data_IF_407196981530
#
_entry.id   IF_407196981530
#
_cell.length_a   1.000
_cell.length_b   1.000
_cell.length_c   1.000
_cell.angle_alpha   90.00
_cell.angle_beta   90.00
_cell.angle_gamma   90.00
#
_symmetry.space_group_name_H-M   'P 1'
#
loop_
_entity.id
_entity.type
_entity.pdbx_description
1 polymer ?
#
# COMPACT_ATOMS: atom_id res chain seq x y z
N UNK A 1 2.69 -5.35 -12.28
CA UNK A 1 2.84 -3.95 -12.91
C UNK A 1 2.95 -3.02 -12.09
N UNK A 2 3.98 -2.08 -12.35
CA UNK A 2 4.08 -1.26 -10.97
C UNK A 2 3.46 0.31 -11.69
N UNK A 3 2.45 0.27 -12.10
CA UNK A 3 2.16 1.85 -12.56
C UNK A 3 2.97 2.89 -12.80
N UNK A 4 3.93 2.22 -13.85
CA UNK A 4 5.57 3.66 -14.05
C UNK A 4 5.20 3.72 -16.35
N UNK A 5 5.15 4.19 -16.27
CA UNK A 5 5.62 4.93 -17.82
C UNK A 5 7.08 4.97 -18.14
N UNK A 6 7.24 4.40 -19.36
CA UNK A 6 8.87 4.23 -19.55
C UNK A 6 8.82 5.03 -21.17
N UNK A 7 9.57 5.77 -21.28
CA UNK A 7 10.23 6.20 -22.53
C UNK A 7 11.53 5.67 -23.46
N UNK A 8 11.09 5.11 -24.80
CA UNK A 8 12.17 4.31 -24.81
C UNK A 8 12.87 5.38 -26.32
N UNK A 9 13.74 5.05 -26.88
CA UNK A 9 15.03 5.34 -27.99
C UNK A 9 14.72 6.72 -27.55
N UNK A 10 15.22 7.21 -26.34
CA UNK A 10 16.05 9.20 -26.45
C UNK A 10 17.43 8.96 -26.40
N UNK A 11 17.95 9.55 -27.36
CA UNK A 11 19.07 9.72 -27.87
C UNK A 11 19.79 10.49 -26.98
N UNK A 12 20.87 9.96 -26.61
CA UNK A 12 21.91 10.06 -25.17
C UNK A 12 22.22 12.18 -25.59
N UNK A 13 22.35 12.35 -26.19
CA UNK A 13 22.45 14.21 -26.70
C UNK A 13 21.07 14.70 -26.15
N UNK A 14 20.30 14.40 -25.85
CA UNK A 14 18.95 14.40 -25.87
C UNK A 14 18.01 14.35 -24.34
N UNK A 15 19.09 13.71 -23.31
CA UNK A 15 18.87 13.32 -21.62
C UNK A 15 18.74 14.37 -21.31
N UNK A 16 19.65 15.41 -20.97
CA UNK A 16 19.55 16.31 -19.80
C UNK A 16 18.71 17.25 -20.30
N UNK A 17 18.08 17.70 -21.51
CA UNK A 17 16.91 18.41 -22.16
C UNK A 17 15.79 17.77 -21.31
N UNK A 18 15.64 16.44 -21.77
CA UNK A 18 14.35 15.59 -21.27
C UNK A 18 13.87 15.77 -19.47
N UNK A 19 14.71 15.75 -18.74
CA UNK A 19 14.96 15.53 -17.97
C UNK A 19 14.77 16.91 -17.17
N UNK A 20 14.74 18.11 -17.98
CA UNK A 20 14.48 19.19 -17.19
C UNK A 20 12.73 19.79 -17.37
N UNK A 21 12.06 18.91 -18.31
CA UNK A 21 11.11 18.81 -18.57
C UNK A 21 10.04 19.14 -17.28
N UNK A 22 9.40 19.89 -16.85
CA UNK A 22 8.05 20.00 -15.97
C UNK A 22 7.58 18.25 -15.73
N UNK A 23 7.09 17.64 -16.35
CA UNK A 23 6.79 16.44 -16.12
C UNK A 23 7.57 15.74 -15.69
N UNK A 24 8.77 15.48 -15.92
CA UNK A 24 10.04 15.17 -15.23
C UNK A 24 10.52 15.52 -13.90
N UNK A 25 10.08 16.47 -13.62
CA UNK A 25 10.16 17.02 -12.59
C UNK A 25 9.23 17.00 -11.45
N UNK A 26 7.98 16.74 -12.02
CA UNK A 26 6.60 15.92 -11.08
C UNK A 26 6.68 14.41 -11.01
N UNK A 27 7.23 13.60 -12.40
CA UNK A 27 7.62 12.57 -12.25
C UNK A 27 9.07 12.19 -12.97
N UNK A 28 9.94 11.91 -11.52
CA UNK A 28 11.42 11.96 -11.82
C UNK A 28 11.44 10.46 -12.21
N UNK A 29 12.49 10.26 -13.31
CA UNK A 29 12.80 8.65 -13.36
C UNK A 29 13.48 8.03 -12.34
N UNK A 30 14.06 8.54 -10.88
CA UNK A 30 14.86 8.59 -10.02
C UNK A 30 13.74 9.05 -8.66
N UNK A 31 12.49 8.52 -8.55
CA UNK A 31 11.82 8.67 -7.40
C UNK A 31 12.54 7.95 -6.39
N UNK A 32 11.82 8.44 -5.38
CA UNK A 32 12.61 7.67 -3.85
C UNK A 32 11.98 6.27 -3.46
N UNK A 33 12.98 5.02 -2.89
CA UNK A 33 12.43 3.92 -2.78
C UNK A 33 10.84 3.54 -2.70
N UNK A 34 10.33 4.58 -1.72
CA UNK A 34 8.62 4.49 -1.09
C UNK A 34 7.87 4.53 -2.95
N UNK A 35 8.15 5.93 -3.30
CA UNK A 35 7.21 6.02 -4.34
C UNK A 35 7.49 4.88 -5.61
N UNK A 36 8.92 4.59 -5.46
CA UNK A 36 9.09 3.42 -6.89
C UNK A 36 8.54 2.48 -6.70
N UNK A 37 7.98 1.54 -5.67
CA UNK A 37 7.07 0.71 -5.53
C UNK A 37 5.87 0.77 -5.46
N UNK A 38 5.42 1.96 -5.29
CA UNK A 38 4.00 2.22 -5.13
C UNK A 38 2.45 2.42 -5.90
N UNK A 39 1.74 1.08 -5.89
CA UNK A 39 0.48 0.49 -6.49
C UNK A 39 -0.78 0.96 -6.03
N UNK A 40 -1.70 1.80 -6.65
CA UNK A 40 -3.01 1.84 -5.99
C UNK A 40 -4.05 1.48 -6.89
N UNK A 41 -5.11 0.93 -6.45
CA UNK A 41 -6.36 1.00 -7.38
C UNK A 41 -6.95 2.20 -7.43
N UNK A 42 -8.20 1.98 -7.85
CA UNK A 42 -8.52 3.51 -8.57
C UNK A 42 -8.98 4.53 -7.40
N UNK A 43 -9.74 3.72 -5.78
CA UNK A 43 -10.42 4.17 -4.81
C UNK A 43 -11.60 4.49 -5.09
N UNK A 44 -12.76 5.35 -3.84
CA UNK A 44 -13.58 6.17 -3.85
C UNK A 44 -13.71 6.96 -4.89
N UNK A 45 -12.58 7.43 -5.79
CA UNK A 45 -12.57 8.26 -6.89
C UNK A 45 -14.01 7.88 -7.67
N UNK A 46 -13.69 6.89 -8.14
CA UNK A 46 -14.49 6.33 -9.50
C UNK A 46 -14.76 5.05 -9.72
N UNK A 47 -14.25 4.10 -8.38
CA UNK A 47 -15.10 2.81 -8.28
C UNK A 47 -15.89 2.46 -7.20
N UNK A 48 -16.90 2.02 -7.73
CA UNK A 48 -18.28 2.03 -6.60
C UNK A 48 -17.88 0.76 -5.67
N UNK A 49 -16.94 -0.26 -6.07
CA UNK A 49 -16.73 -1.19 -4.52
C UNK A 49 -15.71 -0.57 -3.90
N UNK A 50 -15.22 0.28 -4.27
CA UNK A 50 -14.09 0.96 -3.53
C UNK A 50 -14.88 1.31 -1.72
N UNK A 51 -13.98 1.26 -0.85
CA UNK A 51 -14.26 1.31 0.39
C UNK A 51 -13.78 2.51 0.76
N UNK A 52 -12.28 2.74 0.55
CA UNK A 52 -11.55 3.87 0.72
C UNK A 52 -11.04 5.20 -0.13
N UNK A 53 -10.37 5.49 -0.01
CA UNK A 53 -9.61 6.44 -1.24
C UNK A 53 -8.27 5.86 -0.97
N UNK A 54 -7.44 5.37 -1.94
CA UNK A 54 -6.41 5.08 -2.35
C UNK A 54 -5.07 5.69 -2.34
N UNK A 55 -5.79 6.45 -3.49
CA UNK A 55 -4.78 7.53 -3.78
C UNK A 55 -4.38 8.88 -3.59
N UNK A 56 -5.02 9.50 -2.46
CA UNK A 56 -4.67 10.41 -1.15
C UNK A 56 -3.94 10.05 -0.63
N UNK A 57 -4.75 9.02 0.15
CA UNK A 57 -3.88 8.22 1.10
C UNK A 57 -3.05 7.25 1.08
N UNK A 58 -2.63 7.26 -0.50
CA UNK A 58 -0.96 6.32 -0.34
C UNK A 58 -0.03 7.44 -0.77
N UNK A 59 -0.48 8.27 -1.72
CA UNK A 59 0.44 9.92 -1.84
C UNK A 59 0.25 10.05 -0.54
N UNK A 60 -0.39 10.35 0.53
CA UNK A 60 0.06 11.14 2.08
C UNK A 60 1.15 10.36 2.94
N UNK A 61 0.93 8.98 2.86
CA UNK A 61 1.90 7.88 3.77
C UNK A 61 2.80 7.89 3.10
N UNK A 62 3.14 8.10 1.71
CA UNK A 62 4.22 7.74 1.15
C UNK A 62 5.29 9.12 1.40
N UNK A 63 4.91 10.47 0.85
CA UNK A 63 5.45 11.49 1.74
C UNK A 63 5.85 11.33 3.67
N UNK A 64 4.89 11.35 4.19
CA UNK A 64 5.55 10.77 5.50
C UNK A 64 6.44 9.67 6.15
N UNK A 65 6.81 8.56 4.96
CA UNK A 65 7.33 7.38 5.20
C UNK A 65 9.15 8.01 4.67
N UNK A 66 8.86 8.72 3.56
CA UNK A 66 9.85 9.31 2.97
C UNK A 66 10.49 10.50 4.81
N UNK A 67 10.40 11.19 4.99
CA UNK A 67 10.43 11.73 5.61
C UNK A 67 11.06 11.06 6.89
N UNK A 68 10.46 9.85 7.62
CA UNK A 68 10.34 8.95 8.13
C UNK A 68 11.80 8.48 8.14
N UNK A 69 11.69 7.86 6.76
CA UNK A 69 12.81 6.92 6.40
C UNK A 69 13.91 7.45 5.93
N UNK A 70 13.62 8.64 4.73
CA UNK A 70 14.72 8.99 3.94
C UNK A 70 13.99 8.49 3.18
N UNK A 71 14.82 8.38 1.54
CA UNK A 71 14.80 8.85 0.14
C UNK A 71 15.46 8.01 -0.57
N UNK A 72 16.44 7.45 -0.37
CA UNK A 72 17.21 6.52 -0.52
C UNK A 72 17.12 4.94 -0.07
N UNK A 73 16.75 3.73 -0.97
CA UNK A 73 16.96 2.88 -0.53
C UNK A 73 16.80 1.37 -1.49
N UNK A 74 16.48 0.47 -1.43
CA UNK A 74 15.91 -0.76 -2.22
C UNK A 74 14.17 -0.60 -2.10
N UNK A 75 14.18 -0.24 -3.67
CA UNK A 75 12.21 -0.12 -3.75
C UNK A 75 11.52 -0.78 -2.96
N UNK A 76 11.13 -0.49 -2.07
CA UNK A 76 9.94 -0.95 -1.03
C UNK A 76 8.40 -1.32 -2.12
N UNK A 77 7.63 -2.27 -2.32
CA UNK A 77 6.61 -2.28 -2.78
C UNK A 77 5.63 -2.40 -1.94
N UNK A 78 5.01 -1.02 -2.57
CA UNK A 78 3.58 -0.59 -1.29
C UNK A 78 2.40 -0.46 -2.51
N UNK A 79 1.35 -1.53 -1.59
CA UNK A 79 0.07 -1.74 -2.63
C UNK A 79 -0.81 -1.75 -1.83
N UNK A 80 -1.92 -0.99 -2.70
CA UNK A 80 -2.90 -1.21 -2.10
C UNK A 80 -4.02 -0.68 -3.03
N UNK A 81 -5.48 -1.20 -2.11
CA UNK A 81 -6.53 -1.81 -2.42
C UNK A 81 -7.43 -1.49 -1.81
N UNK A 82 -8.54 -0.37 -2.09
CA UNK A 82 -9.44 0.00 -1.75
C UNK A 82 -10.57 -1.00 -1.41
N UNK A 83 -10.51 -1.76 -1.26
CA UNK A 83 -11.27 -3.04 -1.00
C UNK A 83 -11.04 -4.43 -0.87
N UNK A 84 -12.12 -5.18 -0.64
CA UNK A 84 -11.17 -6.71 -1.09
C UNK A 84 -11.07 -7.34 -2.63
N UNK A 85 -11.15 -6.85 -3.41
CA UNK A 85 -11.36 -7.55 -4.55
C UNK A 85 -9.84 -7.25 -5.45
N UNK A 86 -9.16 -6.73 -4.88
CA UNK A 86 -7.35 -6.60 -4.73
C UNK A 86 -6.89 -6.61 -5.92
N UNK A 87 -7.35 -5.17 -6.58
CA UNK A 87 -6.92 -4.74 -7.83
C UNK A 87 -5.60 -3.99 -8.05
N UNK A 88 -5.35 -3.70 -6.43
CA UNK A 88 -4.16 -3.19 -6.60
C UNK A 88 -2.88 -4.12 -5.96
N UNK A 89 -3.23 -5.36 -6.14
CA UNK A 89 -2.10 -6.61 -5.73
C UNK A 89 -1.89 -6.39 -4.11
N UNK A 90 -2.49 -5.94 -3.04
CA UNK A 90 -1.97 -6.03 -1.86
C UNK A 90 -1.20 -6.92 -1.10
N UNK A 91 -1.70 -8.21 -1.44
CA UNK A 91 -0.96 -9.39 -1.05
C UNK A 91 -0.09 -9.99 -1.67
N UNK A 92 0.28 -9.00 -2.42
CA UNK A 92 1.49 -9.52 -4.04
C UNK A 92 2.52 -8.34 -3.57
N UNK A 93 2.71 -7.72 -2.56
CA UNK A 93 3.52 -6.61 -1.70
C UNK A 93 4.20 -7.11 -0.64
N UNK A 94 5.35 -6.15 -0.94
CA UNK A 94 5.92 -6.25 0.63
C UNK A 94 5.34 -5.55 1.94
N UNK A 95 4.66 -4.72 1.39
CA UNK A 95 3.59 -4.04 2.20
C UNK A 95 2.13 -3.56 1.50
N UNK A 96 1.41 -4.63 1.96
CA UNK A 96 0.09 -4.41 1.36
C UNK A 96 -0.96 -3.81 2.51
N UNK A 97 -1.98 -2.86 1.58
CA UNK A 97 -3.07 -2.16 1.81
C UNK A 97 -4.56 -2.80 1.90
N UNK A 98 -5.34 -3.65 2.33
CA UNK A 98 -6.72 -3.47 2.04
C UNK A 98 -7.85 -2.53 3.12
N UNK A 99 -7.95 -1.72 1.87
CA UNK A 99 -9.06 -0.81 2.81
C UNK A 99 -10.46 -1.78 2.85
N UNK A 100 -10.69 -0.97 4.09
CA UNK A 100 -12.39 -1.29 5.18
C UNK A 100 -12.71 0.27 5.78
N UNK A 101 -14.51 -0.04 5.60
CA UNK A 101 -14.84 0.88 6.87
C UNK A 101 -13.93 0.47 7.81
N UNK A 102 -13.95 1.26 9.48
CA UNK A 102 -14.06 0.93 10.74
C UNK A 102 -14.97 2.00 11.31
N UNK A 103 -15.51 1.52 12.53
CA UNK A 103 -16.48 2.60 13.51
C UNK A 103 -15.42 2.87 14.74
N UNK A 104 -14.72 3.83 15.08
CA UNK A 104 -14.49 4.42 15.94
C UNK A 104 -15.31 5.93 16.78
N UNK A 105 -15.18 5.50 18.12
CA UNK A 105 -15.79 6.35 18.96
C UNK A 105 -17.27 7.08 18.09
N UNK A 106 -18.27 6.07 17.67
CA UNK A 106 -19.10 6.39 16.66
C UNK A 106 -19.61 6.99 15.33
N UNK A 107 -18.14 6.99 15.00
CA UNK A 107 -17.59 7.40 13.55
C UNK A 107 -17.32 6.40 12.53
N UNK A 108 -17.42 6.88 11.72
CA UNK A 108 -17.70 5.83 10.41
C UNK A 108 -16.18 6.49 10.34
N UNK A 109 -14.95 5.44 10.06
CA UNK A 109 -14.04 6.35 9.59
C UNK A 109 -12.96 4.77 8.29
N UNK A 110 -12.20 5.74 7.31
CA UNK A 110 -11.52 5.28 6.56
C UNK A 110 -10.10 4.30 7.13
N UNK A 111 -10.00 2.93 7.12
CA UNK A 111 -9.47 1.91 7.25
C UNK A 111 -8.52 1.10 6.57
N UNK A 112 -7.41 0.59 6.77
CA UNK A 112 -6.56 -0.25 6.33
C UNK A 112 -6.34 -1.29 7.83
N UNK A 113 -6.40 -2.82 6.56
CA UNK A 113 -5.72 -4.37 7.07
C UNK A 113 -4.14 -3.93 6.43
N UNK A 114 -3.37 -4.30 7.23
CA UNK A 114 -2.04 -4.32 6.66
C UNK A 114 -1.35 -5.87 6.20
N UNK A 115 -1.03 -6.03 5.27
CA UNK A 115 -0.15 -7.10 4.93
C UNK A 115 1.26 -7.28 4.44
N UNK A 116 2.19 -7.96 4.97
CA UNK A 116 3.23 -8.23 4.82
C UNK A 116 4.38 -9.40 3.94
N UNK A 117 5.04 -9.19 3.19
CA UNK A 117 5.80 -10.44 2.92
C UNK A 117 5.25 -10.69 1.54
N UNK A 118 4.39 -10.29 0.86
CA UNK A 118 3.81 -10.31 -0.23
C UNK A 118 5.29 -10.50 -1.65
N UNK A 119 4.72 -11.05 -1.95
CA UNK A 119 5.87 -11.12 -3.40
C UNK A 119 5.31 -12.24 -4.93
N UNK A 120 5.76 -11.41 -5.83
CA UNK A 120 5.38 -12.38 -7.40
C UNK A 120 6.61 -12.99 -7.86
N UNK A 121 6.36 -14.08 -8.41
CA UNK A 121 8.08 -14.69 -9.89
C UNK A 121 8.32 -16.01 -9.00
N UNK A 122 9.47 -16.46 -9.67
CA UNK A 122 9.85 -17.77 -8.96
C UNK A 122 9.53 -18.65 -7.51
N UNK A 123 9.81 -17.79 -6.46
CA UNK A 123 9.32 -17.65 -4.99
C UNK A 123 8.03 -16.88 -4.22
N UNK A 124 6.93 -17.24 -5.82
CA UNK A 124 6.10 -15.57 -5.09
C UNK A 124 5.36 -16.79 -3.36
N UNK A 125 5.20 -15.97 -2.94
CA UNK A 125 3.80 -15.92 -1.71
C UNK A 125 2.52 -14.99 -1.46
N UNK A 126 1.58 -15.34 -1.01
CA UNK A 126 0.47 -13.97 -0.43
C UNK A 126 1.30 -13.58 0.70
N UNK A 127 1.37 -12.43 1.07
CA UNK A 127 1.35 -11.78 1.71
C UNK A 127 0.47 -11.83 2.94
N UNK A 128 1.10 -11.93 4.09
CA UNK A 128 0.16 -12.43 5.49
C UNK A 128 -0.62 -11.07 5.56
N UNK A 129 -2.21 -11.28 6.40
CA UNK A 129 -2.35 -10.10 7.08
C UNK A 129 -1.84 -10.00 8.66
N UNK A 130 -1.20 -9.35 9.12
CA UNK A 130 -0.53 -9.12 10.36
C UNK A 130 -1.43 -7.70 11.34
N UNK A 131 -2.07 -7.12 10.82
CA UNK A 131 -2.98 -6.14 11.23
C UNK A 131 -4.30 -6.06 10.61
N UNK A 132 -5.11 -6.13 11.28
CA UNK A 132 -6.79 -6.15 10.81
C UNK A 132 -7.27 -4.90 10.60
N UNK A 133 -7.17 -3.98 11.23
CA UNK A 133 -7.22 -2.87 11.23
C UNK A 133 -6.63 -1.47 11.96
N UNK A 134 -5.89 -0.57 11.18
CA UNK A 134 -5.53 0.73 11.34
C UNK A 134 -6.26 2.18 10.66
N UNK A 135 -6.68 3.08 11.41
CA UNK A 135 -6.72 3.83 10.69
C UNK A 135 -6.40 4.64 9.90
N UNK A 136 -6.84 5.16 8.86
CA UNK A 136 -6.38 6.79 7.98
C UNK A 136 -5.95 7.45 8.42
N UNK A 137 -4.90 7.85 9.48
CA UNK A 137 -5.04 8.87 10.27
C UNK A 137 -3.71 9.13 10.28
N UNK A 138 -3.38 10.45 11.07
CA UNK A 138 -1.62 10.95 11.05
C UNK A 138 -0.86 9.66 12.06
N UNK A 139 -1.59 8.64 12.55
CA UNK A 139 -1.16 7.18 13.27
C UNK A 139 -0.11 6.34 12.41
N UNK A 140 -0.96 6.29 10.98
CA UNK A 140 -0.57 5.10 10.32
C UNK A 140 1.00 5.09 9.76
N UNK A 141 1.32 6.59 9.32
CA UNK A 141 3.00 6.72 9.32
C UNK A 141 3.85 6.02 9.84
N UNK A 142 3.32 5.89 11.30
CA UNK A 142 3.84 5.30 12.38
C UNK A 142 4.14 3.72 12.58
N UNK A 143 2.80 3.10 12.36
CA UNK A 143 2.40 2.15 12.47
C UNK A 143 3.77 1.24 11.14
N UNK A 144 3.19 1.82 10.11
CA UNK A 144 3.86 1.46 8.42
C UNK A 144 5.48 1.26 8.78
N UNK A 145 5.94 2.23 9.19
CA UNK A 145 7.17 2.86 9.39
C UNK A 145 7.49 1.57 10.58
N UNK A 146 7.39 1.34 12.03
CA UNK A 146 7.41 0.61 12.92
C UNK A 146 7.47 -1.50 11.83
N UNK A 147 6.26 -1.30 11.34
CA UNK A 147 6.43 -2.11 10.51
C UNK A 147 7.29 -2.86 9.63
N UNK A 148 7.45 -1.63 8.45
CA UNK A 148 8.84 -1.95 8.01
C UNK A 148 10.25 -2.25 8.90
N UNK A 149 10.54 -1.70 9.84
CA UNK A 149 11.33 -2.11 10.57
C UNK A 149 11.54 -3.31 11.15
N UNK A 150 10.38 -3.37 12.18
CA UNK A 150 10.54 -4.89 12.75
C UNK A 150 10.33 -6.37 11.99
N UNK A 151 10.05 -5.95 10.48
CA UNK A 151 10.04 -6.85 9.60
C UNK A 151 10.95 -7.09 8.67
N UNK A 152 11.76 -6.28 8.28
CA UNK A 152 12.71 -5.93 7.09
C UNK A 152 11.77 -6.59 5.72
N UNK A 153 11.20 -6.10 5.60
CA UNK A 153 10.58 -6.94 3.88
C UNK A 153 11.65 -6.73 2.64
N UNK A 154 12.88 -6.21 3.27
CA UNK A 154 13.72 -6.58 1.73
C UNK A 154 15.13 -7.59 2.95
N UNK A 155 14.74 -8.12 3.74
CA UNK A 155 15.97 -9.19 4.32
C UNK A 155 15.73 -10.15 3.53
N UNK A 156 16.99 -11.12 3.33
CA UNK A 156 16.48 -13.05 2.17
C UNK A 156 15.28 -13.19 3.13
N UNK A 157 14.52 -13.88 1.92
CA UNK A 157 13.94 -14.88 2.48
C UNK A 157 13.96 -16.20 3.62
N UNK A 158 15.27 -16.72 3.22
CA UNK A 158 16.17 -17.51 3.72
C UNK A 158 16.20 -17.57 5.54
N UNK A 159 16.11 -16.24 5.87
CA UNK A 159 15.92 -15.45 7.14
C UNK A 159 14.58 -15.06 8.00
N UNK A 160 13.38 -15.07 7.27
CA UNK A 160 12.20 -15.08 7.51
C UNK A 160 11.28 -15.82 8.33
N UNK A 161 12.14 -16.64 8.75
CA UNK A 161 11.86 -17.67 9.84
C UNK A 161 11.10 -17.01 11.22
N UNK A 162 11.79 -15.90 11.45
CA UNK A 162 11.22 -15.30 12.84
C UNK A 162 10.36 -14.13 12.41
N UNK A 163 9.59 -14.20 11.46
CA UNK A 163 8.50 -12.97 11.23
C UNK A 163 6.67 -13.85 12.16
N UNK A 164 7.30 -14.77 12.90
CA UNK A 164 6.17 -15.38 13.68
C UNK A 164 6.75 -15.50 15.15
N UNK A 165 8.11 -15.15 15.50
CA UNK A 165 8.38 -15.34 16.64
C UNK A 165 8.46 -13.19 17.11
N UNK A 166 8.66 -12.51 16.29
CA UNK A 166 8.39 -10.85 16.31
C UNK A 166 7.19 -10.80 17.34
N UNK A 167 6.02 -11.19 17.46
CA UNK A 167 4.95 -11.11 17.93
C UNK A 167 4.26 -10.30 17.42
N UNK A 168 2.99 -10.72 16.91
CA UNK A 168 1.44 -9.45 16.44
C UNK A 168 1.58 -8.57 17.64
N UNK A 169 1.80 -7.41 17.83
CA UNK A 169 0.46 -6.34 18.50
C UNK A 169 -0.48 -6.67 18.51
N UNK A 170 -1.21 -7.21 19.69
CA UNK A 170 -2.60 -6.98 19.66
C UNK A 170 -2.84 -5.64 19.28
N UNK A 171 -4.10 -5.05 18.31
CA UNK A 171 -3.93 -3.74 18.52
C UNK A 171 -5.17 -3.05 19.45
N UNK A 172 -4.45 -2.26 20.25
CA UNK A 172 -4.97 -1.79 21.40
C UNK A 172 -6.83 -1.93 21.29
N UNK A 173 -6.97 -2.48 22.13
CA UNK A 173 -8.65 -3.17 21.90
C UNK A 173 -9.25 -1.84 21.50
N UNK A 174 -9.58 -1.57 20.64
CA UNK A 174 -10.67 -0.31 20.24
C UNK A 174 -12.05 -1.52 19.67
N UNK A 175 -12.77 -1.47 20.83
CA UNK A 175 -14.01 -2.53 20.48
C UNK A 175 -14.69 -1.72 19.94
N UNK A 176 -14.66 -2.11 18.33
CA UNK A 176 -15.35 -1.45 16.81
C UNK A 176 -15.64 -2.91 16.41
N UNK A 177 -17.03 -2.95 16.35
CA UNK A 177 -17.68 -3.97 15.33
C UNK A 177 -17.24 -4.10 13.77
N UNK A 178 -16.84 -5.23 13.59
CA UNK A 178 -16.39 -5.33 12.22
C UNK A 178 -17.63 -5.42 11.16
N UNK A 179 -18.40 -4.60 10.54
CA UNK A 179 -19.64 -4.83 9.83
C UNK A 179 -19.09 -5.56 8.72
N UNK A 180 -19.83 -7.06 8.73
CA UNK A 180 -20.08 -7.84 7.16
C UNK A 180 -20.49 -7.00 6.23
N UNK A 181 -20.61 -6.19 5.62
CA UNK A 181 -21.68 -5.73 4.66
C UNK A 181 -22.33 -6.87 3.67
N UNK A 182 -23.52 -7.32 3.71
CA UNK A 182 -24.12 -8.33 2.82
C UNK A 182 -24.16 -7.78 1.97
N UNK A 183 -24.22 -7.32 0.99
CA UNK A 183 -24.74 -7.25 -0.45
C UNK A 183 -25.84 -7.23 -0.74
N UNK A 184 -26.94 -6.53 -1.06
CA UNK A 184 -28.72 -7.21 -1.39
C UNK A 184 -28.34 -7.46 -2.79
N UNK A 185 -28.31 -8.86 -2.80
CA UNK A 185 -29.19 -9.50 -4.48
C UNK A 185 -30.22 -8.82 -5.01
N UNK A 186 -30.53 -7.72 -5.73
CA UNK A 186 -31.31 -7.62 -6.48
C UNK A 186 -31.85 -8.27 -7.30
N UNK A 187 -32.72 -9.33 -7.29
CA UNK A 187 -33.26 -10.63 -8.13
C UNK A 187 -34.33 -9.56 -9.43
N UNK A 188 -33.44 -9.33 -10.95
CA UNK A 188 -34.30 -8.56 -11.81
C UNK A 188 -34.96 -9.62 -11.99
N UNK A 189 -36.79 -9.33 -12.35
CA UNK A 189 -37.53 -9.94 -13.12
C UNK A 189 -37.54 -9.96 -14.24
N UNK A 190 -37.99 -11.40 -14.97
CA UNK A 190 -38.13 -11.73 -16.22
C UNK A 190 -38.60 -10.69 -17.27
#
# INVERSE_FOLDING_TARGET
TGQNAIIPNVAAERIDALLEEDLLQTFPPAPSFVRRGLVVCTGTDFCNLAQIDTKGEAAKLSASLEDCLGTTGSPLKIHWSGCPAGCGNHQAADVGFRGLKAKIDGKVVDAVAIYVGGRTGPHAAAGREIVQMTPCDETLADVVADVIRRYDPLADPAQTSNWNEAGIPEPASTTGEMQTSESPRTSSPE
#
